data_IF_224318332885
#
_entry.id   IF_224318332885
#
_cell.length_a   1.000
_cell.length_b   1.000
_cell.length_c   1.000
_cell.angle_alpha   90.00
_cell.angle_beta   90.00
_cell.angle_gamma   90.00
#
_symmetry.space_group_name_H-M   'P 1'
#
loop_
_entity.id
_entity.type
_entity.pdbx_description
1 polymer ?
#
# COMPACT_ATOMS: atom_id res chain seq x y z
N UNK A 1 -7.46 15.62 22.88
CA UNK A 1 -8.26 15.43 21.14
C UNK A 1 -7.16 14.33 20.84
N UNK A 2 -7.85 13.64 20.17
CA UNK A 2 -6.81 12.57 19.10
C UNK A 2 -7.60 13.59 17.61
N UNK A 3 -5.99 13.79 17.90
CA UNK A 3 -5.89 14.38 16.14
C UNK A 3 -5.26 13.37 14.81
N UNK A 4 -6.44 13.13 14.37
CA UNK A 4 -6.35 12.38 13.34
C UNK A 4 -5.56 12.67 12.48
N UNK A 5 -4.64 11.32 12.38
CA UNK A 5 -3.57 11.36 11.05
C UNK A 5 -3.87 11.28 9.58
N UNK A 6 -2.85 12.55 9.21
CA UNK A 6 -3.38 12.17 7.17
C UNK A 6 -2.08 12.29 6.73
N UNK A 7 -2.03 11.34 5.94
CA UNK A 7 -0.77 11.67 5.12
C UNK A 7 -1.00 12.89 4.11
N UNK A 8 -2.51 13.50 3.43
CA UNK A 8 -2.40 14.41 2.45
C UNK A 8 -2.21 15.26 3.34
N UNK A 9 -1.25 16.35 2.52
CA UNK A 9 -1.06 17.51 3.25
C UNK A 9 -0.87 18.60 2.08
N UNK A 10 -1.24 19.92 2.77
CA UNK A 10 -0.89 21.41 1.88
C UNK A 10 0.53 21.79 2.32
N UNK A 11 1.01 22.57 0.67
CA UNK A 11 1.80 23.41 0.87
C UNK A 11 0.98 24.74 0.96
N UNK A 12 1.08 25.73 1.64
CA UNK A 12 -0.15 26.84 1.56
C UNK A 12 1.06 27.96 0.71
N UNK A 13 1.87 27.95 0.76
CA UNK A 13 2.73 28.91 0.01
C UNK A 13 2.63 28.72 -1.84
N UNK A 14 2.31 27.17 -2.17
CA UNK A 14 2.02 27.35 -3.38
C UNK A 14 0.45 27.29 -3.49
N UNK A 15 -0.28 26.62 -2.69
CA UNK A 15 -1.55 26.72 -2.88
C UNK A 15 -2.32 28.53 -3.37
N UNK A 16 -2.96 28.46 -4.34
CA UNK A 16 -3.36 29.32 -4.83
C UNK A 16 -5.29 29.40 -4.59
N UNK A 17 -5.85 28.90 -4.13
CA UNK A 17 -7.14 28.57 -4.10
C UNK A 17 -8.37 28.23 -5.16
N UNK A 18 -7.49 27.36 -5.98
CA UNK A 18 -8.22 27.53 -7.52
C UNK A 18 -9.54 26.55 -7.35
N UNK A 19 -9.78 25.93 -6.27
CA UNK A 19 -10.62 24.88 -6.14
C UNK A 19 -11.10 23.93 -6.98
N UNK A 20 -10.05 23.23 -7.58
CA UNK A 20 -9.71 21.97 -8.24
C UNK A 20 -10.02 20.95 -7.30
N UNK A 21 -9.30 20.80 -6.08
CA UNK A 21 -9.47 19.73 -5.12
C UNK A 21 -10.86 19.69 -4.50
N UNK A 22 -11.09 20.43 -4.31
CA UNK A 22 -12.95 20.66 -4.06
C UNK A 22 -13.64 19.84 -4.77
N UNK A 23 -13.66 19.98 -6.18
CA UNK A 23 -14.36 19.48 -7.18
C UNK A 23 -14.44 18.36 -7.27
N UNK A 24 -13.17 17.47 -6.98
CA UNK A 24 -12.78 15.74 -6.92
C UNK A 24 -12.50 15.00 -5.47
N UNK A 25 -13.10 16.13 -4.54
CA UNK A 25 -12.93 15.38 -3.50
C UNK A 25 -14.16 14.50 -3.28
N UNK A 26 -14.09 13.34 -3.08
CA UNK A 26 -15.15 11.80 -2.98
C UNK A 26 -15.94 12.26 -1.82
N UNK A 27 -15.63 12.77 -0.64
CA UNK A 27 -16.30 13.26 0.83
C UNK A 27 -16.66 14.42 1.22
N UNK A 28 -16.11 15.74 -0.15
CA UNK A 28 -16.14 16.96 0.35
C UNK A 28 -15.28 17.04 1.62
N UNK A 29 -14.12 16.73 1.90
CA UNK A 29 -13.26 16.88 2.85
C UNK A 29 -12.53 18.03 2.70
N UNK A 30 -12.85 18.85 1.79
CA UNK A 30 -11.81 20.51 1.60
C UNK A 30 -12.76 21.30 1.38
N UNK A 31 -12.27 22.21 1.88
CA UNK A 31 -12.86 24.10 1.70
C UNK A 31 -11.92 24.67 1.45
N UNK A 32 -12.14 25.93 0.68
CA UNK A 32 -10.86 27.24 0.41
C UNK A 32 -11.79 28.53 1.24
N UNK A 33 -10.48 28.75 2.40
CA UNK A 33 -10.81 30.00 3.14
C UNK A 33 -9.72 30.98 3.23
N UNK A 34 -10.08 32.14 3.02
CA UNK A 34 -8.70 33.16 2.75
C UNK A 34 -7.69 32.95 1.77
N UNK A 35 -8.81 32.07 0.87
CA UNK A 35 -7.23 31.74 -0.17
C UNK A 35 -6.70 30.79 -0.38
N UNK A 36 -7.18 29.80 0.51
CA UNK A 36 -5.97 28.98 0.85
C UNK A 36 -7.23 27.64 0.93
N UNK A 37 -5.96 26.42 0.79
CA UNK A 37 -7.28 24.90 1.04
C UNK A 37 -7.13 24.28 2.33
N UNK A 38 -8.54 23.92 2.99
CA UNK A 38 -8.19 23.60 4.65
C UNK A 38 -8.91 22.51 4.36
N UNK A 39 -8.14 20.70 5.18
CA UNK A 39 -8.83 19.96 5.00
C UNK A 39 -9.25 19.63 6.06
N UNK A 40 -10.97 18.83 6.37
CA UNK A 40 -11.66 18.77 7.10
C UNK A 40 -11.08 17.14 7.38
N UNK A 41 -10.49 16.69 8.30
CA UNK A 41 -9.58 15.48 9.32
C UNK A 41 -10.61 14.43 9.34
N UNK A 42 -11.79 14.75 9.69
CA UNK A 42 -12.73 13.44 9.57
C UNK A 42 -13.63 13.06 8.61
N UNK A 43 -13.16 13.89 7.27
CA UNK A 43 -13.80 13.10 5.99
C UNK A 43 -12.61 12.97 5.25
N UNK A 44 -11.39 13.19 5.54
CA UNK A 44 -10.56 13.08 4.20
C UNK A 44 -10.32 11.27 4.27
N UNK A 45 -10.13 10.48 3.05
CA UNK A 45 -9.77 9.53 3.15
C UNK A 45 -8.36 9.10 2.71
N UNK A 46 -7.71 9.99 2.38
CA UNK A 46 -6.53 9.69 1.72
C UNK A 46 -6.32 9.50 0.68
N UNK A 47 -7.36 9.53 -0.09
CA UNK A 47 -7.10 8.89 -1.17
C UNK A 47 -6.29 9.83 -2.29
N UNK A 48 -5.96 10.93 -2.21
CA UNK A 48 -4.33 11.32 -3.22
C UNK A 48 -5.31 12.10 -4.21
N UNK A 49 -6.70 12.23 -4.64
CA UNK A 49 -6.61 12.59 -6.16
C UNK A 49 -7.02 14.11 -5.67
N UNK A 50 -7.21 14.84 -4.92
CA UNK A 50 -6.32 16.32 -4.26
C UNK A 50 -5.11 16.42 -4.76
N UNK A 51 -3.72 15.49 -4.82
CA UNK A 51 -2.65 15.86 -4.52
C UNK A 51 -2.65 15.51 -6.48
N UNK A 52 -3.53 14.36 -7.01
CA UNK A 52 -3.37 14.33 -8.60
C UNK A 52 -3.31 15.45 -9.55
N UNK A 53 -4.83 16.32 -9.41
CA UNK A 53 -5.81 17.38 -9.91
C UNK A 53 -5.36 18.56 -9.65
N UNK A 54 -4.15 18.52 -8.86
CA UNK A 54 -3.49 20.00 -8.28
C UNK A 54 -2.49 20.35 -9.21
N UNK A 55 -2.90 21.67 -9.76
CA UNK A 55 -1.86 22.45 -11.07
C UNK A 55 -1.24 23.06 -10.44
N UNK A 56 -0.97 23.38 -9.16
CA UNK A 56 0.23 24.35 -8.55
C UNK A 56 0.81 23.23 -8.02
N UNK A 57 0.84 21.95 -7.64
CA UNK A 57 1.45 20.80 -6.63
C UNK A 57 1.63 21.31 -4.92
N UNK A 58 0.29 22.30 -4.86
CA UNK A 58 0.52 22.31 -2.90
C UNK A 58 -0.24 21.25 -2.85
N UNK A 59 -0.14 20.43 -3.04
CA UNK A 59 -0.99 19.20 -2.12
C UNK A 59 -0.26 17.84 -2.45
N UNK A 60 0.46 17.41 -1.36
CA UNK A 60 1.43 16.38 -1.19
C UNK A 60 1.56 15.03 -0.34
N UNK A 61 2.03 14.38 -0.63
CA UNK A 61 1.61 13.06 0.44
C UNK A 61 3.04 13.21 1.46
N UNK A 62 2.24 13.32 2.56
CA UNK A 62 3.84 12.59 3.86
C UNK A 62 4.09 11.55 3.89
N UNK A 63 5.15 11.05 3.85
CA UNK A 63 5.81 9.62 3.53
C UNK A 63 7.05 9.70 4.10
N UNK A 64 7.47 8.83 4.93
CA UNK A 64 8.61 8.05 5.72
C UNK A 64 10.26 8.39 4.52
N UNK A 65 11.53 9.26 5.20
CA UNK A 65 12.50 8.81 4.21
C UNK A 65 13.21 7.57 3.68
N UNK A 66 13.41 7.25 2.87
CA UNK A 66 14.83 6.07 2.56
C UNK A 66 15.88 6.15 3.75
N UNK A 67 16.24 7.54 4.09
CA UNK A 67 17.16 7.32 5.28
C UNK A 67 16.67 6.63 6.54
N UNK A 68 15.52 6.13 6.71
CA UNK A 68 14.45 5.31 7.76
C UNK A 68 15.29 4.27 7.50
N UNK A 69 16.32 3.27 6.93
CA UNK A 69 16.60 1.77 6.76
C UNK A 69 18.00 1.62 7.71
N UNK A 70 18.66 3.26 8.08
CA UNK A 70 19.81 3.04 8.52
C UNK A 70 19.41 2.91 10.44
N UNK A 71 18.19 3.11 10.82
CA UNK A 71 17.31 3.11 12.14
C UNK A 71 17.08 1.26 12.48
N UNK A 72 17.69 0.61 11.72
CA UNK A 72 17.29 -0.84 11.74
C UNK A 72 18.58 -1.68 11.71
N UNK A 73 18.90 -2.65 12.21
CA UNK A 73 20.20 -3.96 11.79
C UNK A 73 19.66 -5.11 11.02
N UNK A 74 18.12 -5.46 10.60
CA UNK A 74 17.84 -6.34 9.50
C UNK A 74 16.73 -5.24 8.81
N UNK A 75 16.64 -5.37 7.38
CA UNK A 75 15.83 -4.63 6.57
C UNK A 75 15.42 -5.34 5.78
N UNK A 76 14.00 -5.24 5.56
CA UNK A 76 13.25 -5.76 4.61
C UNK A 76 12.34 -4.46 3.95
N UNK A 77 12.58 -5.05 2.20
CA UNK A 77 11.89 -4.31 1.90
C UNK A 77 10.45 -5.17 0.91
N UNK A 78 9.66 -4.69 1.69
CA UNK A 78 7.89 -4.95 0.74
C UNK A 78 7.32 -4.24 -0.47
N UNK A 79 7.78 -4.25 -1.18
CA UNK A 79 7.39 -3.91 -2.67
C UNK A 79 6.05 -4.14 -3.04
N UNK A 80 5.07 -2.90 -3.17
CA UNK A 80 3.39 -3.54 -3.56
C UNK A 80 3.95 -3.90 -5.38
N UNK A 81 2.99 -5.18 -5.70
CA UNK A 81 2.82 -5.55 -6.93
C UNK A 81 2.87 -4.31 -8.13
N UNK A 82 1.99 -3.39 -7.51
CA UNK A 82 1.96 -2.31 -8.57
C UNK A 82 3.51 -1.45 -9.05
N UNK A 83 4.59 -1.99 -8.38
CA UNK A 83 6.24 -1.16 -8.24
C UNK A 83 6.14 -1.85 -9.71
N UNK A 84 6.15 -3.38 -10.06
CA UNK A 84 6.62 -3.91 -11.18
C UNK A 84 6.00 -3.55 -12.57
N UNK A 85 4.71 -3.26 -12.59
CA UNK A 85 4.29 -2.32 -13.89
C UNK A 85 4.78 -0.91 -13.87
N UNK A 86 4.98 -0.71 -12.65
CA UNK A 86 6.18 0.67 -13.24
C UNK A 86 7.24 0.86 -14.46
N UNK A 87 7.66 -0.27 -14.70
CA UNK A 87 9.17 -0.78 -15.24
C UNK A 87 8.76 -0.78 -17.22
N UNK A 88 8.93 -0.01 -17.68
CA UNK A 88 8.89 -0.37 -19.27
C UNK A 88 10.01 -2.06 -19.75
N UNK A 89 9.33 -2.76 -20.32
CA UNK A 89 9.80 -4.00 -20.74
C UNK A 89 10.49 -4.83 -19.24
N UNK A 90 10.13 -4.73 -18.61
CA UNK A 90 10.85 -5.72 -17.25
C UNK A 90 10.42 -7.04 -17.73
N UNK A 91 11.26 -7.66 -18.38
CA UNK A 91 11.01 -9.35 -18.95
C UNK A 91 11.35 -10.13 -17.51
N UNK A 92 11.79 -9.51 -16.52
CA UNK A 92 11.89 -10.47 -14.99
C UNK A 92 11.74 -9.39 -14.09
N UNK A 93 11.28 -9.52 -13.13
CA UNK A 93 11.14 -8.97 -11.15
C UNK A 93 12.26 -9.03 -10.58
N UNK A 94 13.11 -10.29 -10.56
CA UNK A 94 14.06 -10.66 -10.34
C UNK A 94 15.02 -9.04 -10.41
N UNK A 95 15.28 -8.80 -11.53
CA UNK A 95 15.70 -7.50 -11.44
C UNK A 95 15.20 -6.08 -10.37
N UNK A 96 14.38 -5.81 -9.97
CA UNK A 96 13.76 -5.11 -8.98
C UNK A 96 14.08 -5.64 -7.83
N UNK A 97 14.17 -6.59 -7.31
CA UNK A 97 14.13 -7.40 -6.36
C UNK A 97 15.84 -7.58 -6.18
N UNK A 98 16.51 -7.74 -7.06
CA UNK A 98 17.96 -7.50 -7.05
C UNK A 98 18.35 -6.06 -6.66
N UNK A 99 17.54 -5.08 -7.20
CA UNK A 99 18.12 -3.82 -7.23
C UNK A 99 17.73 -2.94 -5.50
N UNK A 100 16.62 -3.74 -5.35
CA UNK A 100 16.16 -3.21 -4.01
C UNK A 100 17.13 -3.80 -3.27
N UNK A 101 17.92 -4.71 -3.04
CA UNK A 101 18.90 -5.10 -2.03
C UNK A 101 20.49 -4.44 -1.88
N UNK A 102 20.79 -3.94 -3.59
CA UNK A 102 21.62 -2.81 -3.73
C UNK A 102 21.65 -1.82 -3.54
N UNK A 103 20.45 -1.27 -2.73
CA UNK A 103 19.73 0.19 -2.08
C UNK A 103 19.67 -0.01 -0.41
N UNK A 104 20.52 -1.18 -0.19
CA UNK A 104 21.01 -1.83 1.31
C UNK A 104 19.15 -2.39 2.64
N UNK A 105 18.64 -2.79 1.69
CA UNK A 105 17.81 -3.96 1.80
C UNK A 105 18.38 -5.54 1.92
N UNK A 106 18.57 -6.18 3.51
CA UNK A 106 19.09 -7.25 3.14
C UNK A 106 18.56 -8.41 3.10
N UNK A 107 16.65 -8.26 2.74
CA UNK A 107 15.99 -8.90 2.13
C UNK A 107 15.07 -8.49 1.47
N UNK A 108 14.17 -8.45 0.79
CA UNK A 108 12.93 -8.67 0.16
C UNK A 108 11.98 -9.66 -0.12
N UNK A 109 10.95 -9.24 0.69
CA UNK A 109 9.63 -9.75 0.81
C UNK A 109 8.17 -9.73 -0.49
N UNK A 110 8.39 -10.03 -1.20
CA UNK A 110 6.53 -9.55 -2.27
C UNK A 110 5.45 -9.50 -1.64
N UNK A 111 4.76 -8.32 -1.77
CA UNK A 111 3.65 -8.63 -1.09
C UNK A 111 2.31 -9.55 -1.72
N UNK A 112 2.67 -9.55 -3.00
CA UNK A 112 2.07 -10.30 -4.04
C UNK A 112 1.92 -11.49 -3.09
N UNK A 113 3.03 -11.94 -2.42
CA UNK A 113 2.62 -13.74 -1.73
C UNK A 113 1.66 -13.33 -0.63
N UNK A 114 1.75 -12.22 0.34
CA UNK A 114 0.33 -11.84 1.08
C UNK A 114 -0.36 -11.53 0.33
N UNK A 115 -0.98 -11.24 -0.50
CA UNK A 115 -2.27 -11.00 -1.51
C UNK A 115 -2.49 -12.65 -2.34
N UNK A 116 -1.93 -13.34 -2.38
CA UNK A 116 -2.35 -15.24 -2.59
C UNK A 116 -2.79 -15.58 -1.20
N UNK A 117 -2.18 -15.59 0.15
CA UNK A 117 -2.75 -15.80 1.05
C UNK A 117 -4.08 -15.15 1.61
N UNK A 118 -3.95 -13.92 0.97
CA UNK A 118 -5.34 -13.18 1.83
C UNK A 118 -6.43 -13.41 0.53
N UNK A 119 -6.13 -13.93 -0.32
CA UNK A 119 -7.06 -14.32 -1.47
C UNK A 119 -7.61 -15.98 -0.99
N UNK A 120 -6.54 -17.11 -0.46
CA UNK A 120 -7.10 -18.40 -0.24
C UNK A 120 -7.64 -18.09 1.08
N UNK A 121 -7.52 -17.46 2.32
CA UNK A 121 -8.21 -16.76 3.09
C UNK A 121 -9.52 -16.48 3.06
N UNK A 122 -9.49 -15.31 2.19
CA UNK A 122 -10.64 -14.61 1.94
C UNK A 122 -12.00 -15.87 1.13
N UNK A 123 -11.55 -16.85 0.24
CA UNK A 123 -12.36 -18.01 -0.45
C UNK A 123 -12.67 -18.82 0.78
N UNK A 124 -12.24 -19.02 1.85
CA UNK A 124 -12.46 -20.09 2.96
C UNK A 124 -12.98 -19.10 3.80
N UNK A 125 -13.19 -18.32 4.15
CA UNK A 125 -13.86 -17.13 5.03
C UNK A 125 -15.40 -16.72 4.68
N UNK A 126 -15.32 -16.89 3.36
CA UNK A 126 -16.93 -16.33 2.72
C UNK A 126 -17.42 -17.93 2.62
N UNK A 127 -16.42 -18.99 2.37
CA UNK A 127 -17.30 -20.35 2.35
C UNK A 127 -18.15 -20.72 3.57
N UNK A 128 -17.11 -20.92 4.56
CA UNK A 128 -17.41 -20.79 6.11
C UNK A 128 -18.39 -19.54 6.86
N UNK A 129 -18.77 -18.53 6.40
CA UNK A 129 -19.08 -17.37 7.03
C UNK A 129 -20.35 -16.52 6.52
N UNK A 130 -21.44 -16.88 6.37
CA UNK A 130 -22.72 -15.73 5.98
C UNK A 130 -22.41 -14.30 6.14
N UNK A 131 -21.91 -13.73 5.25
CA UNK A 131 -21.63 -12.58 5.57
C UNK A 131 -22.54 -11.90 4.32
N UNK A 132 -23.01 -10.99 4.53
CA UNK A 132 -23.95 -9.64 4.63
C UNK A 132 -23.34 -9.51 2.55
N UNK A 133 -24.66 -9.21 1.87
CA UNK A 133 -23.78 -9.53 0.11
C UNK A 133 -24.15 -7.48 -0.06
N UNK A 134 -23.57 -6.50 -0.83
CA UNK A 134 -21.93 -7.24 -1.29
C UNK A 134 -21.01 -7.60 -0.29
N UNK A 135 -19.94 -8.43 -1.02
CA UNK A 135 -18.88 -8.62 -0.15
C UNK A 135 -18.02 -8.06 -0.45
N UNK A 136 -17.55 -7.36 0.83
CA UNK A 136 -16.27 -5.91 0.24
C UNK A 136 -15.35 -6.16 0.48
N UNK A 137 -13.95 -6.25 -0.12
CA UNK A 137 -12.53 -6.39 0.76
C UNK A 137 -12.15 -4.95 1.68
N UNK A 138 -10.97 -5.52 2.57
CA UNK A 138 -10.45 -4.60 3.59
C UNK A 138 -9.39 -4.26 3.26
N UNK A 139 -8.74 -4.68 2.26
CA UNK A 139 -7.29 -4.74 1.44
C UNK A 139 -7.21 -3.46 1.11
N UNK A 140 -8.23 -2.47 1.17
CA UNK A 140 -8.28 -0.75 0.37
C UNK A 140 -8.41 -0.32 1.11
N UNK A 141 -7.56 0.72 2.15
CA UNK A 141 -7.51 1.93 3.02
C UNK A 141 -9.13 2.74 2.98
N UNK A 142 -8.55 3.16 1.28
CA UNK A 142 -9.54 4.28 1.17
C UNK A 142 -11.19 3.64 1.11
N UNK A 143 -11.15 2.59 0.49
CA UNK A 143 -12.74 2.09 0.50
C UNK A 143 -13.08 2.03 1.97
N UNK A 144 -12.63 1.49 3.04
CA UNK A 144 -12.84 1.15 4.03
C UNK A 144 -13.02 2.52 5.17
N UNK A 145 -12.41 3.54 4.85
CA UNK A 145 -12.28 4.60 5.32
C UNK A 145 -13.61 5.29 4.58
N UNK A 146 -13.60 5.55 3.28
CA UNK A 146 -15.08 5.78 2.27
C UNK A 146 -16.23 4.99 3.04
N UNK A 147 -16.42 3.64 2.96
CA UNK A 147 -17.77 3.29 4.35
C UNK A 147 -18.36 3.59 5.74
N UNK A 148 -16.72 3.99 5.94
CA UNK A 148 -16.95 4.48 7.22
C UNK A 148 -17.66 5.77 7.52
N UNK A 149 -17.08 7.27 6.59
CA UNK A 149 -17.46 8.21 6.46
C UNK A 149 -19.02 8.56 5.80
N UNK A 150 -18.89 7.63 4.81
CA UNK A 150 -20.16 8.11 3.83
C UNK A 150 -21.17 7.06 3.59
N UNK A 151 -20.88 5.50 4.40
CA UNK A 151 -21.65 4.67 3.56
C UNK A 151 -21.61 3.82 5.50
N UNK A 152 -21.78 3.97 6.63
CA UNK A 152 -21.51 3.13 7.83
C UNK A 152 -22.24 1.94 7.83
N UNK A 153 -23.45 2.12 7.19
CA UNK A 153 -24.05 0.51 7.03
C UNK A 153 -23.13 -0.54 6.25
N UNK A 154 -22.53 -0.07 5.48
CA UNK A 154 -21.98 -1.00 4.78
C UNK A 154 -20.75 -1.61 5.66
N UNK A 155 -20.38 -1.00 6.28
CA UNK A 155 -19.25 -1.70 7.43
C UNK A 155 -19.33 -3.58 7.45
N UNK A 156 -20.64 -4.10 8.23
CA UNK A 156 -20.81 -5.14 8.29
C UNK A 156 -20.51 -6.58 6.96
N UNK A 157 -20.35 -5.51 6.27
CA UNK A 157 -20.43 -5.97 4.30
C UNK A 157 -18.19 -6.56 4.29
N UNK A 158 -17.73 -5.85 4.94
CA UNK A 158 -16.33 -5.49 4.65
C UNK A 158 -15.60 -6.76 6.00
N UNK A 159 -14.68 -7.71 4.96
CA UNK A 159 -14.25 -8.62 5.55
C UNK A 159 -13.08 -8.40 6.78
N UNK A 160 -13.42 -9.22 7.60
CA UNK A 160 -12.49 -8.72 8.84
C UNK A 160 -11.31 -9.61 8.66
N UNK A 161 -10.42 -9.27 7.46
CA UNK A 161 -9.06 -9.72 7.05
C UNK A 161 -8.05 -8.65 6.79
N UNK A 162 -6.93 -9.28 7.39
CA UNK A 162 -6.14 -8.31 6.96
C UNK A 162 -5.56 -8.12 5.56
N UNK A 163 -4.77 -6.77 5.22
CA UNK A 163 -4.79 -6.40 3.73
C UNK A 163 -3.28 -7.28 3.74
N UNK A 164 -3.35 -7.37 1.97
CA UNK A 164 -1.82 -8.25 1.62
C UNK A 164 -1.00 -7.45 2.50
N UNK A 165 -0.77 -6.24 2.81
CA UNK A 165 0.31 -5.60 3.12
C UNK A 165 0.66 -5.82 4.86
N UNK A 166 -0.40 -6.29 5.48
CA UNK A 166 -0.48 -6.22 6.91
C UNK A 166 0.36 -8.38 6.82
N UNK A 167 0.06 -8.59 5.82
CA UNK A 167 -0.36 -9.96 5.69
C UNK A 167 1.29 -10.58 5.35
N UNK A 168 2.07 -9.45 4.30
CA UNK A 168 3.02 -9.49 3.98
C UNK A 168 4.20 -9.34 5.03
N UNK A 169 4.09 -8.35 5.89
CA UNK A 169 5.19 -7.64 6.71
C UNK A 169 5.18 -8.80 7.93
N UNK A 170 3.48 -8.88 8.58
CA UNK A 170 4.03 -9.84 9.26
C UNK A 170 4.82 -11.16 9.43
N UNK A 171 4.55 -11.59 8.18
CA UNK A 171 5.14 -13.27 7.94
C UNK A 171 6.83 -12.70 7.93
N UNK A 172 7.19 -12.01 6.90
CA UNK A 172 8.38 -11.11 6.88
C UNK A 172 9.15 -10.85 8.22
N UNK A 173 8.55 -9.96 8.72
CA UNK A 173 9.32 -9.82 10.15
C UNK A 173 9.59 -11.66 11.05
N UNK A 174 8.59 -12.15 10.77
CA UNK A 174 8.75 -13.73 11.47
C UNK A 174 9.80 -14.76 10.98
N UNK A 175 9.59 -14.44 9.52
CA UNK A 175 10.70 -15.20 8.78
C UNK A 175 12.35 -14.78 9.15
N UNK A 176 12.10 -13.26 8.99
CA UNK A 176 13.20 -12.34 9.21
C UNK A 176 13.60 -12.61 10.81
N UNK A 177 13.49 -12.87 11.78
CA UNK A 177 13.62 -13.59 13.25
C UNK A 177 13.85 -14.68 12.81
N UNK A 178 13.26 -15.36 12.50
CA UNK A 178 13.87 -17.41 12.81
C UNK A 178 15.05 -17.07 12.08
N UNK A 179 15.14 -16.42 10.89
CA UNK A 179 16.70 -16.39 10.17
C UNK A 179 17.80 -16.05 10.92
N UNK A 180 17.59 -14.58 11.44
CA UNK A 180 18.66 -13.75 11.94
C UNK A 180 18.44 -13.67 13.72
N UNK A 181 17.73 -14.46 14.31
CA UNK A 181 18.00 -14.36 15.77
C UNK A 181 17.37 -13.39 16.29
N UNK A 182 17.44 -12.12 15.50
CA UNK A 182 17.22 -10.43 15.95
C UNK A 182 15.83 -10.05 16.88
N UNK A 183 15.67 -9.51 17.73
CA UNK A 183 14.83 -9.09 18.02
C UNK A 183 13.59 -8.33 17.18
N UNK A 184 12.48 -8.15 17.47
CA UNK A 184 11.29 -7.30 16.35
C UNK A 184 12.16 -5.92 16.17
N UNK A 185 12.27 -5.74 17.20
CA UNK A 185 12.51 -4.06 17.16
C UNK A 185 13.53 -3.50 16.21
N UNK A 186 14.96 -4.72 16.12
CA UNK A 186 15.64 -4.45 15.07
C UNK A 186 15.63 -4.57 13.53
N UNK A 187 14.68 -5.30 13.70
CA UNK A 187 13.94 -5.44 12.23
C UNK A 187 12.92 -4.84 11.89
N UNK A 188 13.44 -3.75 10.50
CA UNK A 188 12.87 -2.74 9.76
C UNK A 188 12.39 -3.18 8.96
N UNK A 189 10.62 -2.88 8.79
CA UNK A 189 9.86 -3.07 7.49
C UNK A 189 8.90 -2.11 6.96
N UNK A 190 9.76 -1.85 5.76
CA UNK A 190 9.23 -1.05 4.79
C UNK A 190 8.64 -1.27 3.22
N UNK A 191 7.69 -0.57 3.48
CA UNK A 191 6.68 -1.00 2.41
C UNK A 191 6.76 -0.04 1.41
N UNK A 192 6.52 -0.75 0.33
CA UNK A 192 6.65 0.55 -0.78
C UNK A 192 5.74 0.47 -1.95
N UNK A 193 4.93 1.72 -2.08
CA UNK A 193 3.58 2.13 -2.40
C UNK A 193 3.79 3.31 -3.19
N UNK A 194 2.71 3.65 -3.80
CA UNK A 194 1.90 4.93 -4.52
C UNK A 194 0.78 5.20 -3.63
N UNK A 195 0.60 4.80 -3.09
CA UNK A 195 -1.17 5.02 -2.28
C UNK A 195 -0.62 5.82 -0.91
N UNK A 196 -0.91 7.04 -1.20
CA UNK A 196 -0.71 7.79 -0.14
C UNK A 196 -1.94 7.15 1.47
N UNK A 197 -3.09 6.61 1.05
CA UNK A 197 -3.72 5.84 2.25
C UNK A 197 -3.06 5.05 2.60
N UNK A 198 -2.48 4.28 2.49
CA UNK A 198 -1.42 3.10 2.71
C UNK A 198 -0.31 3.86 4.21
N UNK A 199 -0.08 5.00 3.63
CA UNK A 199 1.02 5.57 4.81
C UNK A 199 0.28 6.33 6.07
N UNK A 200 -1.23 6.42 6.05
CA UNK A 200 -2.57 6.42 7.52
C UNK A 200 -2.82 5.23 7.33
N UNK A 201 -2.47 4.40 6.59
CA UNK A 201 -2.59 3.27 7.20
C UNK A 201 -2.21 2.41 8.25
N UNK A 202 -0.44 2.84 7.80
CA UNK A 202 0.55 2.16 8.63
C UNK A 202 0.77 2.97 10.30
N UNK A 203 0.10 4.41 10.11
CA UNK A 203 0.41 5.15 10.77
C UNK A 203 -0.15 5.38 11.97
N UNK A 204 -1.68 5.07 11.58
CA UNK A 204 -2.68 4.62 12.24
C UNK A 204 -4.02 4.08 11.55
N UNK A 205 -3.73 2.53 12.33
CA UNK A 205 -4.20 1.34 11.65
C UNK A 205 -5.89 1.79 11.75
N UNK A 206 -7.11 1.24 10.74
CA UNK A 206 -8.73 0.94 11.67
C UNK A 206 -8.78 0.02 12.04
N UNK A 207 -8.12 -1.42 11.85
CA UNK A 207 -8.58 -2.83 12.08
C UNK A 207 -7.50 -3.42 13.24
N UNK A 208 -6.21 -2.72 13.46
CA UNK A 208 -5.55 -3.52 14.16
C UNK A 208 -4.95 -2.36 15.35
N UNK A 209 -4.29 -2.76 15.94
CA UNK A 209 -3.73 -1.84 17.39
C UNK A 209 -2.83 -1.21 16.70
N UNK A 210 -1.73 -1.56 16.21
CA UNK A 210 -0.42 -1.24 15.26
C UNK A 210 -0.38 -1.97 14.29
N UNK A 211 0.70 -1.31 13.13
CA UNK A 211 0.90 -1.97 11.57
C UNK A 211 2.31 -2.38 12.28
N UNK A 212 2.33 -3.93 11.78
CA UNK A 212 3.68 -4.60 11.32
C UNK A 212 4.26 -3.64 10.21
N UNK A 213 4.24 -2.61 9.88
CA UNK A 213 4.92 -1.77 8.66
C UNK A 213 5.54 -0.62 9.36
N UNK A 214 6.90 -0.71 9.77
CA UNK A 214 7.90 0.29 10.42
C UNK A 214 7.76 1.87 9.11
N UNK A 215 7.82 1.34 8.26
CA UNK A 215 7.86 2.78 7.44
C UNK A 215 7.03 2.84 5.64
N UNK A 216 6.91 3.85 5.28
CA UNK A 216 6.18 3.93 4.21
C UNK A 216 6.96 5.29 3.18
N UNK A 217 7.68 3.98 1.61
CA UNK A 217 8.39 4.76 0.74
C UNK A 217 7.40 4.74 -0.07
N UNK A 218 7.13 6.19 -0.69
CA UNK A 218 6.86 6.15 -1.83
C UNK A 218 7.57 5.70 -3.08
N UNK A 219 6.87 5.22 -3.90
CA UNK A 219 7.32 4.62 -5.10
C UNK A 219 7.80 5.67 -6.19
N UNK A 220 7.76 7.35 -6.26
CA UNK A 220 7.75 8.20 -6.91
C UNK A 220 9.52 8.04 -6.33
N UNK A 221 9.57 8.29 -5.18
CA UNK A 221 10.97 8.46 -4.63
C UNK A 221 12.18 7.49 -5.07
N UNK A 222 11.44 6.33 -4.42
CA UNK A 222 12.57 4.98 -5.39
C UNK A 222 12.74 4.36 -6.31
N UNK A 223 11.88 5.05 -7.35
CA UNK A 223 12.33 4.82 -8.57
C UNK A 223 12.96 5.05 -9.78
N UNK A 224 13.30 6.14 -9.30
CA UNK A 224 14.71 6.64 -10.43
C UNK A 224 16.00 6.01 -9.89
N UNK A 225 16.08 5.70 -8.44
CA UNK A 225 17.26 4.86 -7.84
C UNK A 225 17.02 3.77 -8.10
N UNK A 226 16.25 3.35 -8.16
CA UNK A 226 16.17 1.38 -9.09
C UNK A 226 16.27 1.25 -10.21
N UNK A 227 15.60 2.58 -11.20
CA UNK A 227 15.90 2.13 -12.51
C UNK A 227 17.61 2.25 -12.43
N UNK A 228 17.87 3.19 -12.04
CA UNK A 228 19.74 3.61 -12.31
C UNK A 228 20.39 2.06 -12.03
N UNK A 229 20.36 1.44 -11.07
CA UNK A 229 20.62 0.20 -10.28
C UNK A 229 20.31 -1.36 -11.53
N UNK A 230 19.10 -1.23 -11.43
CA UNK A 230 18.70 -1.74 -12.68
C UNK A 230 19.44 -2.10 -13.92
N UNK A 231 19.73 -0.94 -14.61
CA UNK A 231 20.48 -0.67 -15.85
C UNK A 231 21.75 -0.81 -15.55
N UNK A 232 22.39 -0.99 -14.61
CA UNK A 232 23.76 -1.47 -14.42
C UNK A 232 23.48 -2.88 -13.96
N UNK A 233 22.68 -3.89 -13.89
CA UNK A 233 22.42 -5.37 -13.62
C UNK A 233 22.84 -5.87 -14.95
N UNK A 234 23.63 -6.63 -15.32
CA UNK A 234 23.37 -7.84 -16.34
C UNK A 234 22.77 -9.00 -16.20
N UNK A 235 22.73 -9.39 -14.89
CA UNK A 235 21.53 -10.50 -14.86
C UNK A 235 20.95 -10.13 -13.41
N UNK A 236 19.19 -10.75 -13.12
CA UNK A 236 19.15 -10.86 -11.98
C UNK A 236 19.69 -11.88 -10.88
N UNK A 237 20.08 -11.49 -9.63
CA UNK A 237 21.15 -12.54 -8.87
C UNK A 237 19.43 -13.23 -7.81
N UNK A 238 18.41 -12.42 -7.73
CA UNK A 238 17.74 -12.86 -7.18
C UNK A 238 15.89 -13.35 -7.72
N UNK A 239 15.53 -14.57 -7.78
CA UNK A 239 13.89 -14.67 -8.30
C UNK A 239 13.04 -14.41 -7.61
N UNK A 240 11.84 -14.22 -8.27
CA UNK A 240 10.60 -13.49 -7.70
C UNK A 240 10.21 -15.09 -7.19
N UNK A 241 9.81 -14.93 -6.15
CA UNK A 241 9.28 -16.15 -5.44
C UNK A 241 7.48 -16.34 -5.32
N UNK A 242 6.59 -15.09 -5.60
CA UNK A 242 5.38 -15.06 -5.76
C UNK A 242 4.77 -15.43 -7.16
N UNK A 243 3.71 -16.15 -7.11
CA UNK A 243 3.09 -16.73 -7.89
C UNK A 243 2.26 -15.52 -8.62
N UNK A 244 1.97 -15.74 -10.21
CA UNK A 244 1.73 -14.95 -11.14
C UNK A 244 0.00 -14.52 -10.91
N UNK A 245 -0.80 -14.79 -9.48
CA UNK A 245 -2.22 -14.99 -9.20
C UNK A 245 -1.48 -13.25 -8.29
N UNK A 246 -0.65 -13.75 -7.60
CA UNK A 246 0.14 -12.41 -6.65
C UNK A 246 0.89 -11.39 -7.08
N UNK A 247 1.40 -11.12 -8.42
CA UNK A 247 1.96 -10.32 -8.98
C UNK A 247 0.34 -9.60 -9.64
N UNK A 248 -0.43 -10.40 -10.52
CA UNK A 248 -1.25 -9.70 -10.99
C UNK A 248 -2.61 -9.23 -10.04
N UNK A 249 -2.39 -9.38 -8.70
CA UNK A 249 -3.40 -8.63 -7.98
C UNK A 249 -4.10 -7.12 -8.44
N UNK A 250 -2.63 -6.58 -8.23
CA UNK A 250 -2.56 -5.03 -8.44
C UNK A 250 -3.68 -4.71 -9.68
N UNK A 251 -3.38 -5.93 -10.59
CA UNK A 251 -4.71 -5.12 -11.73
C UNK A 251 -6.02 -4.88 -11.75
N UNK A 252 -6.00 -4.33 -12.74
CA UNK A 252 -7.76 -4.20 -12.08
C UNK A 252 -8.65 -5.87 -13.09
N UNK A 253 -9.44 -5.93 -11.55
CA UNK A 253 -10.07 -6.61 -11.25
C UNK A 253 -9.04 -8.46 -10.95
N UNK A 254 -8.00 -7.88 -10.68
CA UNK A 254 -6.82 -9.00 -9.92
C UNK A 254 -7.14 -9.53 -9.19
N UNK A 255 -7.73 -8.96 -8.04
CA UNK A 255 -8.41 -9.73 -6.78
C UNK A 255 -9.63 -10.54 -7.22
N UNK A 256 -10.13 -10.10 -7.60
CA UNK A 256 -11.86 -11.07 -8.21
C UNK A 256 -11.42 -12.05 -8.60
N UNK A 257 -10.20 -12.16 -10.03
CA UNK A 257 -9.38 -13.11 -10.69
C UNK A 257 -9.26 -14.42 -9.74
N UNK A 258 -8.37 -13.45 -8.49
CA UNK A 258 -7.87 -14.65 -7.57
C UNK A 258 -8.72 -15.25 -6.96
N UNK A 259 -9.82 -14.70 -6.39
CA UNK A 259 -11.22 -15.35 -5.56
C UNK A 259 -11.69 -16.36 -6.47
N UNK A 260 -11.83 -15.89 -7.80
CA UNK A 260 -12.80 -16.85 -8.69
C UNK A 260 -11.79 -18.22 -9.59
N UNK A 261 -10.64 -18.12 -9.12
CA UNK A 261 -9.54 -19.18 -9.77
C UNK A 261 -10.41 -20.63 -10.26
N UNK A 262 -10.92 -21.11 -9.32
CA UNK A 262 -11.65 -22.31 -9.33
C UNK A 262 -13.01 -22.43 -10.34
N UNK A 263 -13.46 -21.31 -10.45
CA UNK A 263 -14.74 -21.21 -11.37
C UNK A 263 -14.92 -20.66 -12.82
N UNK A 264 -13.13 -20.55 -12.94
CA UNK A 264 -12.18 -20.51 -14.36
C UNK A 264 -11.77 -21.90 -15.14
N UNK A 265 -11.99 -22.51 -13.97
CA UNK A 265 -10.76 -23.78 -14.09
C UNK A 265 -11.67 -24.71 -14.44
N UNK A 266 -13.10 -25.07 -14.21
CA UNK A 266 -13.88 -26.11 -13.95
C UNK A 266 -14.85 -25.74 -15.39
N UNK A 267 -14.95 -25.04 -16.34
CA UNK A 267 -15.36 -24.39 -16.88
C UNK A 267 -14.91 -24.63 -18.82
N UNK A 268 -13.92 -25.43 -18.57
CA UNK A 268 -13.07 -26.33 -19.76
C UNK A 268 -13.43 -27.96 -19.98
#
# INVERSE_FOLDING_TARGET
>A
MNTYFHSVRLDEEKCMGCTNCIKRCPTQAIRVRSGKAHIISERCIDCGECIRVCPHHAKYSHRDSMNRIIEFKYRVALPAPSLYGQFNNLDDIGYVITALKMLGFDEVFEVARGAELVSDATRKYIAEHDIPRPVISSACPVVCRLIRVCFPHLVPHVLPLNSPMETAALIARSEAQAKTGLDSLDIGIFFITPCPAKITAVKQPICLPESNVDAVIAMKDIYPVLLKQMNHLGAPEDACKSGLMGVNWASSGGESAALLKDKYLAAD
#
